data_IF_719281106302
#
_entry.id   IF_719281106302
#
_cell.length_a   1.000
_cell.length_b   1.000
_cell.length_c   1.000
_cell.angle_alpha   90.00
_cell.angle_beta   90.00
_cell.angle_gamma   90.00
#
_symmetry.space_group_name_H-M   'P 1'
#
loop_
_entity.id
_entity.type
_entity.pdbx_description
1 polymer ?
#
# COMPACT_ATOMS: atom_id res chain seq x y z
N UNK A 1 5.30 30.60 -25.67
CA UNK A 1 4.80 30.06 -25.00
C UNK A 1 4.00 29.30 -26.07
N UNK A 2 4.25 27.84 -26.27
CA UNK A 2 3.46 27.36 -27.21
C UNK A 2 2.84 26.15 -27.05
N UNK A 3 0.94 25.73 -27.50
CA UNK A 3 0.51 25.15 -27.14
C UNK A 3 1.03 23.45 -27.05
N UNK A 4 2.28 22.97 -27.18
CA UNK A 4 3.35 22.20 -26.90
C UNK A 4 3.65 21.71 -25.84
N UNK A 5 3.82 22.97 -25.01
CA UNK A 5 4.43 22.88 -23.48
C UNK A 5 3.28 22.72 -22.69
N UNK A 6 2.01 23.25 -23.02
CA UNK A 6 1.19 22.95 -22.15
C UNK A 6 0.33 21.26 -22.31
N UNK A 7 0.43 20.66 -23.40
CA UNK A 7 0.89 19.67 -23.77
C UNK A 7 1.67 18.61 -22.71
N UNK A 8 2.89 18.89 -22.96
CA UNK A 8 3.46 17.85 -22.35
C UNK A 8 3.66 17.78 -20.61
N UNK A 9 3.66 19.49 -20.38
CA UNK A 9 2.98 19.32 -19.03
C UNK A 9 1.76 18.74 -18.24
N UNK A 10 0.71 18.53 -19.42
CA UNK A 10 -0.08 17.86 -18.84
C UNK A 10 0.01 16.50 -18.42
N UNK A 11 0.64 15.71 -19.63
CA UNK A 11 1.05 14.23 -19.94
C UNK A 11 2.47 13.93 -18.70
N UNK A 12 2.98 15.18 -18.05
CA UNK A 12 3.92 14.78 -16.75
C UNK A 12 3.04 14.89 -15.61
N UNK A 13 2.46 15.78 -15.61
CA UNK A 13 1.18 15.83 -14.53
C UNK A 13 0.32 14.03 -14.40
N UNK A 14 0.06 13.46 -15.46
CA UNK A 14 -0.53 12.49 -15.43
C UNK A 14 -0.13 11.28 -15.25
N UNK A 15 0.69 11.49 -15.13
CA UNK A 15 2.32 9.98 -15.29
C UNK A 15 2.38 10.32 -13.91
N UNK A 16 2.83 11.61 -13.58
CA UNK A 16 2.83 11.66 -11.66
C UNK A 16 1.97 11.47 -10.98
N UNK A 17 0.73 11.52 -11.43
CA UNK A 17 -0.87 10.89 -10.67
C UNK A 17 -0.63 9.69 -10.61
N UNK A 18 -0.42 9.39 -11.85
CA UNK A 18 -0.13 7.15 -12.36
C UNK A 18 0.50 6.48 -11.02
N UNK A 19 1.47 7.47 -11.06
CA UNK A 19 2.58 6.53 -10.26
C UNK A 19 2.44 6.73 -8.49
N UNK A 20 1.77 8.07 -8.53
CA UNK A 20 1.43 8.59 -7.08
C UNK A 20 -0.44 7.51 -6.73
N UNK A 21 -0.79 6.63 -7.61
CA UNK A 21 -1.91 5.95 -7.66
C UNK A 21 -1.34 4.33 -7.85
N UNK A 22 0.19 4.32 -7.81
CA UNK A 22 0.37 2.94 -7.67
C UNK A 22 0.97 2.58 -6.01
N UNK A 23 0.58 4.04 -5.16
CA UNK A 23 0.94 3.68 -3.90
C UNK A 23 -0.45 3.34 -3.37
N UNK A 24 -0.60 2.34 -1.97
CA UNK A 24 -1.54 2.13 -0.97
C UNK A 24 -0.53 2.59 0.35
N UNK A 25 -1.31 3.13 1.24
CA UNK A 25 -1.34 3.78 2.37
C UNK A 25 -1.13 3.68 3.56
N UNK A 26 -0.89 2.73 4.54
CA UNK A 26 -0.94 1.85 5.49
C UNK A 26 -0.44 3.33 6.55
N UNK A 27 -1.43 3.25 7.27
CA UNK A 27 -1.02 3.92 8.77
C UNK A 27 -0.99 3.04 10.04
N UNK A 28 0.49 2.41 11.23
CA UNK A 28 -0.01 1.61 11.68
C UNK A 28 0.75 2.44 13.43
N UNK A 29 0.00 2.37 14.52
CA UNK A 29 0.48 2.35 15.93
C UNK A 29 1.35 1.12 16.27
N UNK A 30 2.37 1.76 16.98
CA UNK A 30 3.33 0.48 17.13
C UNK A 30 2.64 -0.19 18.90
N UNK A 31 2.31 -1.13 18.92
CA UNK A 31 1.78 -1.32 20.38
C UNK A 31 2.82 -1.23 21.88
N UNK A 32 3.98 -1.26 21.31
CA UNK A 32 5.21 -1.12 22.90
C UNK A 32 5.45 0.47 22.73
N UNK A 33 5.55 1.10 22.16
CA UNK A 33 5.94 2.42 22.38
C UNK A 33 5.50 3.59 21.66
N UNK A 34 4.16 3.70 20.94
CA UNK A 34 3.13 4.24 20.63
C UNK A 34 3.32 4.85 19.41
N UNK A 35 4.69 4.73 18.64
CA UNK A 35 5.12 5.50 17.32
C UNK A 35 3.93 4.92 16.25
N UNK A 36 3.95 6.55 15.96
CA UNK A 36 2.59 6.56 14.67
C UNK A 36 3.76 6.27 13.26
N UNK A 37 3.65 4.99 12.57
CA UNK A 37 4.47 4.80 11.29
C UNK A 37 3.43 4.71 9.92
N UNK A 38 3.86 5.84 8.81
CA UNK A 38 3.35 5.50 7.78
C UNK A 38 4.06 4.64 6.94
N UNK A 39 3.50 3.80 6.14
CA UNK A 39 4.02 2.47 5.16
C UNK A 39 3.50 2.80 4.16
N UNK A 40 4.33 2.69 3.03
CA UNK A 40 3.69 3.33 1.52
C UNK A 40 4.28 1.99 0.42
N UNK A 41 3.06 1.11 0.11
CA UNK A 41 3.06 -0.43 -0.41
C UNK A 41 3.10 0.25 -2.12
N UNK A 42 4.17 0.02 -2.34
CA UNK A 42 4.00 -0.10 -4.30
C UNK A 42 3.03 -1.40 -4.85
N UNK A 43 2.33 -1.06 -5.04
CA UNK A 43 1.07 -2.23 -5.76
C UNK A 43 2.17 -3.41 -6.80
N UNK A 44 3.18 -2.70 -7.50
CA UNK A 44 3.90 -3.58 -8.63
C UNK A 44 5.00 -4.35 -7.63
N UNK A 45 5.67 -4.30 -6.67
CA UNK A 45 6.24 -4.39 -6.16
C UNK A 45 6.69 -5.15 -4.99
N UNK A 46 5.50 -4.78 -3.74
CA UNK A 46 5.51 -5.01 -2.52
C UNK A 46 4.37 -5.99 -2.51
N UNK A 47 3.10 -6.29 -3.70
CA UNK A 47 2.40 -7.34 -3.10
C UNK A 47 2.54 -8.93 -4.18
N UNK A 48 2.05 -9.43 -3.78
CA UNK A 48 2.07 -11.06 -4.01
C UNK A 48 1.28 -11.14 -4.50
N UNK A 49 0.94 -11.83 -6.21
CA UNK A 49 -0.03 -11.96 -6.97
C UNK A 49 -0.41 -13.63 -6.20
N UNK A 50 -1.56 -13.88 -6.05
CA UNK A 50 -2.72 -15.35 -5.49
C UNK A 50 -2.92 -16.37 -6.82
N UNK A 51 -2.82 -15.96 -8.46
CA UNK A 51 -3.02 -16.12 -9.39
C UNK A 51 -4.63 -16.84 -9.31
N UNK A 52 -5.41 -15.94 -9.00
CA UNK A 52 -7.09 -16.26 -8.53
C UNK A 52 -7.66 -16.23 -9.88
N UNK A 53 -8.09 -17.44 -10.48
CA UNK A 53 -8.61 -17.97 -11.68
C UNK A 53 -9.96 -16.94 -12.24
N UNK A 54 -10.41 -16.90 -13.71
CA UNK A 54 -11.26 -16.04 -13.76
C UNK A 54 -12.93 -16.76 -13.36
N UNK A 55 -13.41 -15.98 -12.63
CA UNK A 55 -14.79 -16.10 -12.10
C UNK A 55 -14.97 -17.06 -10.23
N UNK A 56 -13.50 -17.44 -10.47
CA UNK A 56 -13.19 -17.22 -8.44
C UNK A 56 -13.23 -16.44 -7.63
N UNK A 57 -13.82 -16.54 -6.59
CA UNK A 57 -13.82 -15.22 -5.76
C UNK A 57 -12.86 -15.50 -4.17
N UNK A 58 -11.82 -14.20 -3.58
CA UNK A 58 -10.98 -14.68 -3.38
C UNK A 58 -10.22 -13.32 -2.85
N UNK A 59 -8.96 -13.57 -2.70
CA UNK A 59 -7.92 -12.33 -2.70
C UNK A 59 -7.08 -12.87 -3.56
N UNK A 60 -6.90 -11.88 -4.94
CA UNK A 60 -6.30 -11.71 -5.62
C UNK A 60 -4.52 -11.58 -5.80
N UNK A 61 -4.33 -10.55 -4.40
CA UNK A 61 -3.18 -10.84 -3.80
C UNK A 61 -3.12 -10.13 -2.37
N UNK A 62 -1.96 -10.73 -2.33
CA UNK A 62 -1.45 -10.43 -0.45
C UNK A 62 -0.11 -10.19 0.04
N UNK A 63 -0.36 -9.16 0.90
CA UNK A 63 0.60 -8.28 1.13
C UNK A 63 1.19 -8.62 2.30
N UNK A 64 2.67 -9.51 2.81
CA UNK A 64 3.20 -9.27 4.25
C UNK A 64 4.10 -8.57 4.54
N UNK A 65 3.95 -7.71 5.06
CA UNK A 65 5.13 -6.93 5.54
C UNK A 65 5.87 -6.89 6.89
N UNK A 66 6.77 -6.82 7.20
CA UNK A 66 7.42 -6.47 8.51
C UNK A 66 7.66 -4.38 8.43
N UNK A 67 7.59 -4.29 9.73
CA UNK A 67 7.62 -3.15 9.95
C UNK A 67 8.22 -2.62 11.34
N UNK A 68 9.54 -1.92 10.99
CA UNK A 68 10.16 -1.51 12.14
C UNK A 68 10.56 0.11 12.53
N UNK A 69 9.65 0.30 13.91
CA UNK A 69 10.13 2.10 14.05
C UNK A 69 10.97 2.61 13.69
N UNK A 70 11.42 4.00 14.42
CA UNK A 70 12.82 4.29 14.13
C UNK A 70 12.73 4.82 15.65
N UNK A 71 12.04 5.21 16.60
CA UNK A 71 12.04 4.37 18.22
C UNK A 71 12.07 3.68 18.63
N UNK A 72 11.63 2.25 18.36
CA UNK A 72 11.52 1.40 19.04
C UNK A 72 11.60 -0.06 18.05
N UNK A 73 12.82 -1.09 18.42
CA UNK A 73 13.01 -1.76 17.70
C UNK A 73 12.00 -2.96 17.58
N UNK A 74 10.31 -2.99 18.03
CA UNK A 74 9.44 -3.57 18.10
C UNK A 74 8.81 -3.67 16.83
N UNK A 75 8.97 -5.04 16.64
CA UNK A 75 8.42 -5.55 15.03
C UNK A 75 7.01 -5.67 15.05
N UNK A 76 6.38 -5.03 13.58
CA UNK A 76 5.04 -4.98 13.69
C UNK A 76 4.51 -5.65 12.42
N UNK A 77 3.37 -6.85 12.10
CA UNK A 77 3.86 -7.42 10.73
C UNK A 77 2.19 -7.04 10.36
N UNK A 78 2.22 -6.98 9.17
CA UNK A 78 0.77 -6.74 8.79
C UNK A 78 0.64 -7.92 7.60
N UNK A 79 -0.49 -8.52 7.70
CA UNK A 79 -1.05 -9.30 6.55
C UNK A 79 -2.18 -8.98 6.20
N UNK A 80 -2.48 -8.85 4.41
CA UNK A 80 -3.63 -7.76 4.06
C UNK A 80 -3.59 -8.88 2.45
N UNK A 81 -5.14 -8.79 2.26
CA UNK A 81 -5.52 -9.48 1.31
C UNK A 81 -6.31 -8.13 0.46
N UNK A 82 -6.63 -8.88 -0.69
CA UNK A 82 -6.35 -7.54 -1.56
C UNK A 82 -7.39 -8.31 -2.95
N UNK A 83 -8.54 -7.92 -3.01
CA UNK A 83 -9.40 -7.91 -4.60
C UNK A 83 -8.73 -7.59 -5.64
N UNK A 84 -9.28 -8.11 -6.84
CA UNK A 84 -8.56 -7.47 -8.22
C UNK A 84 -8.51 -5.75 -8.45
N UNK A 85 -9.25 -5.32 -7.20
CA UNK A 85 -9.27 -3.75 -7.80
C UNK A 85 -8.32 -2.90 -6.86
N UNK A 86 -7.67 -4.00 -6.23
CA UNK A 86 -6.92 -3.56 -4.60
C UNK A 86 -7.39 -3.11 -3.63
N UNK A 87 -9.00 -3.15 -3.40
CA UNK A 87 -9.76 -3.32 -1.80
C UNK A 87 -8.88 -4.53 -1.55
N UNK A 88 -9.01 -3.72 0.28
CA UNK A 88 -8.70 -4.67 1.26
C UNK A 88 -10.18 -5.63 1.45
N UNK A 89 -9.21 -6.65 1.51
CA UNK A 89 -10.95 -7.69 1.99
C UNK A 89 -10.39 -8.35 3.42
N UNK A 90 -8.93 -8.47 4.02
CA UNK A 90 -8.94 -9.00 4.74
C UNK A 90 -7.70 -7.98 5.40
N UNK A 91 -7.40 -7.94 6.75
CA UNK A 91 -6.46 -7.28 7.31
C UNK A 91 -6.01 -7.89 8.30
N UNK A 92 -4.85 -8.06 8.93
CA UNK A 92 -4.43 -8.80 10.16
C UNK A 92 -3.15 -7.88 10.31
N UNK A 93 -2.75 -7.76 12.11
CA UNK A 93 -1.63 -7.43 12.39
C UNK A 93 -1.35 -7.62 13.86
N UNK A 94 0.37 -7.95 13.90
CA UNK A 94 0.54 -7.88 14.95
C UNK A 94 1.52 -7.26 15.40
N UNK A 95 1.69 -6.86 16.51
CA UNK A 95 2.57 -6.27 17.27
C UNK A 95 2.52 -4.34 17.38
N UNK A 96 1.07 -4.47 16.86
CA UNK A 96 0.58 -3.02 16.94
C UNK A 96 -0.52 -3.26 16.58
N UNK A 97 -1.05 -1.39 16.04
CA UNK A 97 -2.79 -1.42 15.60
C UNK A 97 -2.87 -0.76 14.61
N UNK A 98 -3.26 -1.15 13.41
CA UNK A 98 -3.94 -0.08 12.36
C UNK A 98 -4.49 1.06 12.71
N UNK A 99 -4.33 2.49 12.33
CA UNK A 99 -4.64 3.67 13.17
C UNK A 99 -5.50 3.93 11.44
N UNK A 100 -6.52 4.36 11.51
CA UNK A 100 -7.21 4.67 10.28
C UNK A 100 -6.80 6.45 9.90
N UNK A 101 -6.69 6.38 8.49
CA UNK A 101 -6.09 7.93 8.27
C UNK A 101 -7.58 9.19 8.80
#
# INVERSE_FOLDING_TARGET
MGIFDKIAARMKQAAEKRREADFITFKVKCGKCGEEITVRVNRRTDLQNLYLEPGEQGAAFNLKKEILGKKCPNLIRIDVDFDRNYQVIAKEISGGAFIEP
#
